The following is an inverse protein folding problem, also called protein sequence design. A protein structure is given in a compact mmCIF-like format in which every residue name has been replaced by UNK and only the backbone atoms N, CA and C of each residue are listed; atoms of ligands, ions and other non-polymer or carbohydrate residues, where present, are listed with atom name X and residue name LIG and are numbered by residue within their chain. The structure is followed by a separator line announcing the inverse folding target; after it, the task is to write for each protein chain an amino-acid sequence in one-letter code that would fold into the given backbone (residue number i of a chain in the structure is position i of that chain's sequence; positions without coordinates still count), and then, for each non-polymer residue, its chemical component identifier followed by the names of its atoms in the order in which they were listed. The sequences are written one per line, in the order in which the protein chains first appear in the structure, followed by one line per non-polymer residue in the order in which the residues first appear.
data_IF_852083149601
#
_entry.id   IF_852083149601
#
_cell.length_a   1.000
_cell.length_b   1.000
_cell.length_c   1.000
_cell.angle_alpha   90.00
_cell.angle_beta   90.00
_cell.angle_gamma   90.00
#
_symmetry.space_group_name_H-M   'P 1'
#
loop_
_entity.id
_entity.type
_entity.pdbx_description
1 polymer ?
#
# COMPACT_ATOMS: atom_id res chain seq x y z
N UNK A 1 6.03 13.64 23.36
CA UNK A 1 4.36 13.24 23.27
C UNK A 1 3.49 14.98 23.04
N UNK A 2 3.87 15.88 23.71
CA UNK A 2 2.93 16.81 23.54
C UNK A 2 2.90 16.65 21.49
N UNK A 3 3.64 16.37 20.85
CA UNK A 3 3.76 17.06 19.27
C UNK A 3 2.79 15.72 18.88
N UNK A 4 1.94 14.70 19.50
CA UNK A 4 0.93 13.74 18.58
C UNK A 4 -0.50 14.45 18.87
N UNK A 5 -0.50 15.83 19.23
CA UNK A 5 -1.14 16.28 18.77
C UNK A 5 -1.67 17.24 17.27
N UNK A 6 -0.36 17.35 16.86
CA UNK A 6 0.30 18.15 15.81
C UNK A 6 0.74 17.50 14.74
N UNK A 7 2.02 16.37 14.33
CA UNK A 7 2.90 16.03 13.93
C UNK A 7 1.68 14.95 13.33
N UNK A 8 0.68 13.98 13.70
CA UNK A 8 -0.20 12.80 12.99
C UNK A 8 -1.18 13.29 12.29
N UNK A 9 -1.52 14.48 13.34
CA UNK A 9 -2.92 15.49 12.44
C UNK A 9 -2.10 16.02 11.01
N UNK A 10 -1.10 16.94 10.92
CA UNK A 10 -0.70 17.29 9.93
C UNK A 10 -0.11 16.34 9.09
N UNK A 11 0.12 15.02 9.28
CA UNK A 11 0.65 13.96 8.68
C UNK A 11 -0.45 13.41 7.33
N UNK A 12 -1.28 13.56 8.17
CA UNK A 12 -2.60 12.86 7.41
C UNK A 12 -3.69 14.25 6.78
N UNK A 13 -3.36 14.88 7.12
CA UNK A 13 -4.26 16.25 6.76
C UNK A 13 -3.75 16.87 5.77
N UNK A 14 -2.57 16.65 5.94
CA UNK A 14 -1.75 16.97 4.07
C UNK A 14 -2.19 16.22 3.04
N UNK A 15 -2.32 15.50 3.07
CA UNK A 15 -2.69 14.14 2.16
C UNK A 15 -4.54 13.96 1.74
N UNK A 16 -5.22 14.42 3.23
CA UNK A 16 -6.10 14.58 2.97
C UNK A 16 -7.44 15.35 1.66
N UNK A 17 -8.01 14.80 1.42
CA UNK A 17 -9.16 15.24 0.26
C UNK A 17 -10.10 15.76 1.15
N UNK A 18 -10.78 17.31 0.26
CA UNK A 18 -12.10 17.79 1.00
C UNK A 18 -12.87 17.53 1.74
N UNK A 19 -13.55 16.48 0.58
CA UNK A 19 -14.92 15.88 1.61
C UNK A 19 -14.12 14.51 2.86
N UNK A 20 -13.04 14.68 2.96
CA UNK A 20 -12.53 13.93 4.13
C UNK A 20 -12.30 14.68 5.09
N UNK A 21 -11.88 15.74 4.94
CA UNK A 21 -11.42 16.97 5.75
C UNK A 21 -12.73 17.20 5.99
N UNK A 22 -14.20 17.80 5.58
CA UNK A 22 -15.00 17.88 5.89
C UNK A 22 -15.82 17.25 6.75
N UNK A 23 -15.68 15.69 6.84
CA UNK A 23 -16.14 14.66 7.41
C UNK A 23 -15.27 14.77 8.88
N UNK A 24 -14.10 15.36 8.46
CA UNK A 24 -13.23 14.80 10.00
C UNK A 24 -13.50 16.47 11.16
N UNK A 25 -13.81 17.19 10.16
CA UNK A 25 -13.77 18.60 11.20
C UNK A 25 -15.39 19.27 11.55
N UNK A 26 -16.49 18.17 10.83
CA UNK A 26 -17.68 18.11 11.07
C UNK A 26 -17.94 16.95 12.15
N UNK A 27 -17.15 16.02 12.09
CA UNK A 27 -17.40 15.07 13.61
C UNK A 27 -16.45 15.59 14.33
N UNK A 28 -15.69 16.34 14.35
CA UNK A 28 -14.80 16.99 15.72
C UNK A 28 -15.48 18.41 16.27
N UNK A 29 -16.39 18.96 15.39
CA UNK A 29 -17.48 19.98 15.69
C UNK A 29 -18.71 19.30 16.68
N UNK A 30 -18.74 17.74 16.31
CA UNK A 30 -20.11 17.65 16.90
C UNK A 30 -19.66 16.98 18.56
N UNK A 31 -18.39 16.31 17.86
CA UNK A 31 -17.28 16.28 19.52
C UNK A 31 -18.05 17.44 20.49
N UNK A 32 -16.86 18.51 19.94
CA UNK A 32 -16.83 19.59 20.61
C UNK A 32 -18.46 20.14 21.55
N UNK A 33 -19.51 19.97 20.50
CA UNK A 33 -20.88 20.08 20.89
C UNK A 33 -21.35 19.15 21.90
N UNK A 34 -20.65 18.42 21.65
CA UNK A 34 -21.46 16.63 22.77
C UNK A 34 -20.57 17.10 24.11
N UNK A 35 -19.34 17.71 23.76
CA UNK A 35 -18.57 17.83 25.33
C UNK A 35 -18.92 19.19 25.81
N UNK A 36 -19.37 20.66 25.09
CA UNK A 36 -19.88 21.70 25.81
C UNK A 36 -20.72 21.51 26.09
N UNK A 37 -22.20 20.67 25.90
CA UNK A 37 -23.38 19.61 26.41
C UNK A 37 -23.28 19.42 27.36
N UNK A 38 -22.07 18.34 27.68
CA UNK A 38 -21.93 17.64 29.12
C UNK A 38 -21.32 18.35 29.96
N UNK A 39 -20.59 19.77 29.51
CA UNK A 39 -20.06 20.33 30.41
C UNK A 39 -21.25 21.14 30.88
N UNK A 40 -22.27 21.67 30.28
CA UNK A 40 -23.70 22.23 30.68
C UNK A 40 -24.02 21.62 31.87
N UNK A 41 -24.39 19.97 31.60
CA UNK A 41 -25.20 19.12 32.56
C UNK A 41 -24.94 19.12 33.72
N UNK A 42 -23.09 18.73 33.65
CA UNK A 42 -22.61 18.86 34.49
C UNK A 42 -22.34 19.91 35.75
N UNK A 43 -22.09 21.26 34.68
CA UNK A 43 -22.20 22.44 35.62
C UNK A 43 -23.27 22.77 36.53
N UNK A 44 -24.74 22.16 35.87
CA UNK A 44 -25.94 22.50 36.81
C UNK A 44 -26.10 21.77 37.50
N UNK A 45 -25.41 20.15 37.68
CA UNK A 45 -25.94 19.34 39.04
C UNK A 45 -24.57 19.31 39.88
N UNK A 46 -23.19 20.35 39.34
CA UNK A 46 -22.50 20.51 40.60
C UNK A 46 -23.40 21.60 41.43
N UNK A 47 -24.09 22.81 40.84
CA UNK A 47 -24.40 23.82 41.25
C UNK A 47 -25.64 23.54 42.10
N UNK A 48 -26.71 22.83 41.75
CA UNK A 48 -27.28 21.84 43.18
C UNK A 48 -26.66 21.03 44.34
N UNK A 49 -25.45 20.67 43.68
CA UNK A 49 -24.63 19.98 44.91
C UNK A 49 -23.76 20.45 45.31
N UNK A 50 -24.04 21.56 46.48
CA UNK A 50 -22.80 22.39 47.30
C UNK A 50 -21.80 22.21 47.75
N UNK A 51 -20.92 20.34 47.58
CA UNK A 51 -20.26 20.31 48.18
C UNK A 51 -19.03 19.27 47.42
N UNK A 52 -18.67 19.28 46.23
CA UNK A 52 -17.79 19.31 45.83
C UNK A 52 -16.29 19.81 45.27
N UNK A 53 -15.69 19.01 46.23
CA UNK A 53 -13.98 19.78 46.49
C UNK A 53 -13.68 19.72 44.75
N UNK A 54 -13.24 20.79 44.48
CA UNK A 54 -12.78 21.02 43.01
C UNK A 54 -10.96 20.26 43.30
N UNK A 55 -10.74 19.20 43.19
CA UNK A 55 -9.13 18.54 43.14
C UNK A 55 -8.33 19.94 42.38
N UNK A 56 -7.33 20.06 42.59
CA UNK A 56 -6.27 20.81 42.16
C UNK A 56 -5.96 21.07 40.75
N UNK A 57 -6.20 21.64 39.56
CA UNK A 57 -5.31 21.57 38.37
C UNK A 57 -4.15 21.28 38.63
N UNK A 58 -3.06 21.24 39.67
CA UNK A 58 -1.64 21.33 39.62
C UNK A 58 -1.68 20.04 40.42
N UNK A 59 -3.03 19.29 40.53
CA UNK A 59 -2.86 17.34 40.90
C UNK A 59 -2.75 16.92 39.95
N UNK A 60 -3.62 16.93 39.11
CA UNK A 60 -3.38 16.68 37.63
C UNK A 60 -2.36 16.86 36.91
N UNK A 61 -1.64 18.24 36.66
CA UNK A 61 -0.54 17.98 35.69
C UNK A 61 0.87 17.62 36.65
N UNK A 62 1.02 17.23 37.73
CA UNK A 62 2.05 16.31 38.34
C UNK A 62 2.11 15.12 38.35
N UNK A 63 0.14 14.67 38.55
CA UNK A 63 0.34 13.03 38.08
C UNK A 63 0.26 12.84 36.46
N UNK A 64 0.23 13.86 36.13
CA UNK A 64 0.08 13.44 34.69
C UNK A 64 1.58 13.49 34.22
N UNK A 65 2.63 14.28 34.63
CA UNK A 65 3.78 14.09 34.18
C UNK A 65 4.60 12.99 35.30
N UNK A 66 4.45 12.47 36.15
CA UNK A 66 4.81 11.36 36.84
C UNK A 66 4.57 10.41 35.86
N UNK A 67 3.13 10.08 35.10
CA UNK A 67 2.73 8.84 34.55
C UNK A 67 3.46 9.04 33.54
N UNK A 68 3.50 10.28 32.26
CA UNK A 68 4.66 10.26 31.21
C UNK A 68 5.73 10.01 31.85
N UNK A 69 6.46 10.63 32.90
CA UNK A 69 8.11 9.95 32.96
C UNK A 69 8.16 8.47 33.60
N UNK A 70 7.09 7.75 33.88
CA UNK A 70 7.13 6.82 34.48
C UNK A 70 7.08 5.20 33.37
N UNK A 71 5.86 5.78 32.21
CA UNK A 71 6.03 4.66 31.26
C UNK A 71 6.76 5.51 30.13
N UNK A 72 7.42 6.84 29.87
CA UNK A 72 8.69 6.66 28.71
C UNK A 72 10.28 6.17 29.06
N UNK A 73 10.45 6.30 30.63
CA UNK A 73 11.81 5.61 31.12
C UNK A 73 12.42 4.23 30.69
N UNK A 74 11.59 3.03 30.47
CA UNK A 74 11.94 2.10 29.94
C UNK A 74 12.42 2.12 28.35
N UNK A 75 11.55 2.94 27.58
CA UNK A 75 11.97 2.96 25.78
C UNK A 75 13.26 3.95 25.91
N UNK A 76 13.42 4.99 27.01
CA UNK A 76 14.84 5.95 26.36
C UNK A 76 15.87 4.98 27.55
N UNK A 77 15.95 4.36 28.63
CA UNK A 77 17.03 3.03 28.85
C UNK A 77 17.09 2.15 28.13
N UNK A 78 15.65 1.92 27.38
CA UNK A 78 16.14 0.59 26.42
C UNK A 78 16.73 1.42 24.65
N UNK A 79 17.45 2.36 24.81
CA UNK A 79 18.08 3.19 23.48
C UNK A 79 16.78 3.47 22.22
N UNK A 80 16.10 3.53 22.64
CA UNK A 80 14.88 3.76 21.40
C UNK A 80 14.25 5.26 21.69
N UNK A 81 14.22 5.71 20.31
CA UNK A 81 13.45 6.53 19.73
C UNK A 81 12.16 6.42 19.87
N UNK A 82 11.27 7.65 19.72
CA UNK A 82 9.98 8.23 19.74
C UNK A 82 10.57 9.09 18.02
N UNK A 83 9.51 7.81 17.28
CA UNK A 83 9.24 8.74 15.71
C UNK A 83 7.78 8.87 15.61
N UNK A 84 7.21 9.36 15.32
CA UNK A 84 5.81 9.68 14.67
C UNK A 84 5.81 9.29 13.13
N UNK A 85 6.31 7.80 13.31
CA UNK A 85 6.17 7.45 11.31
C UNK A 85 4.72 6.99 11.37
N UNK A 86 3.94 7.00 10.61
CA UNK A 86 2.89 5.92 9.79
C UNK A 86 3.82 4.31 9.85
N UNK A 87 3.31 3.37 10.87
CA UNK A 87 3.34 2.57 11.27
C UNK A 87 4.26 1.96 11.54
N UNK A 88 5.15 2.54 12.24
CA UNK A 88 6.61 2.13 12.59
C UNK A 88 6.81 2.30 14.66
N UNK A 89 5.71 2.79 15.02
CA UNK A 89 6.14 3.18 16.38
C UNK A 89 5.06 3.41 17.21
N UNK A 90 4.74 2.51 18.20
CA UNK A 90 4.19 2.27 19.24
C UNK A 90 4.32 2.97 21.48
N UNK A 91 5.65 3.19 20.63
CA UNK A 91 6.63 4.07 22.14
C UNK A 91 5.66 4.55 23.15
N UNK A 92 4.75 5.75 22.55
CA UNK A 92 4.37 6.30 23.36
C UNK A 92 2.87 6.31 23.65
N UNK A 93 2.09 4.89 22.93
CA UNK A 93 0.70 4.66 23.43
C UNK A 93 0.51 4.23 25.14
N UNK A 94 1.54 3.86 25.80
CA UNK A 94 1.54 3.87 27.11
C UNK A 94 1.13 5.35 27.88
N UNK A 95 1.66 6.16 27.33
CA UNK A 95 1.89 7.26 27.87
C UNK A 95 0.27 8.29 27.59
N UNK A 96 -0.53 7.98 26.62
CA UNK A 96 -2.05 8.75 26.77
C UNK A 96 -2.27 9.04 27.85
N UNK A 97 -2.86 8.60 28.65
CA UNK A 97 -3.69 8.93 29.70
C UNK A 97 -2.74 9.97 30.36
N UNK A 98 -1.44 10.06 30.98
CA UNK A 98 -0.08 10.77 31.80
C UNK A 98 0.07 12.02 30.67
N UNK A 99 -0.60 12.06 29.39
CA UNK A 99 0.05 13.37 28.66
C UNK A 99 -1.45 13.85 28.49
N UNK A 100 -2.34 13.45 28.11
CA UNK A 100 -4.36 14.25 28.66
C UNK A 100 -4.01 14.95 30.00
N UNK A 101 -3.38 14.03 30.86
CA UNK A 101 -3.72 14.69 32.04
C UNK A 101 -3.20 15.91 32.84
N UNK A 102 -1.55 15.93 32.25
CA UNK A 102 -0.24 16.87 32.09
C UNK A 102 -1.23 17.82 31.35
N UNK A 103 -1.59 17.62 29.79
CA UNK A 103 -2.12 19.06 28.86
C UNK A 103 -3.07 19.46 29.76
N UNK A 104 -4.73 18.23 30.04
CA UNK A 104 -5.53 19.23 30.97
C UNK A 104 -5.16 19.94 31.86
N UNK A 105 -4.21 19.64 32.44
CA UNK A 105 -3.78 20.57 34.18
C UNK A 105 -3.28 21.47 33.75
N UNK A 106 -2.19 21.31 33.12
CA UNK A 106 -1.68 22.76 32.30
C UNK A 106 -2.46 23.61 31.66
N UNK A 107 -3.78 23.79 31.03
CA UNK A 107 -4.47 24.30 29.74
C UNK A 107 -5.57 25.35 31.22
N UNK A 108 -5.95 24.53 32.55
CA UNK A 108 -6.62 24.76 33.42
C UNK A 108 -6.12 25.62 34.52
N UNK A 109 -4.54 25.27 34.59
CA UNK A 109 -3.77 25.65 35.13
C UNK A 109 -3.04 27.13 34.79
N UNK A 110 -2.45 27.21 34.01
CA UNK A 110 -2.07 28.69 33.31
C UNK A 110 -2.84 29.47 32.39
N UNK A 111 -3.81 28.61 31.30
CA UNK A 111 -4.80 29.45 30.78
C UNK A 111 -5.88 30.03 31.87
N UNK A 112 -6.75 31.09 30.99
CA UNK A 112 -8.36 31.69 31.85
C UNK A 112 -8.58 32.40 30.86
N UNK A 113 -10.05 32.25 31.27
CA UNK A 113 -11.08 33.31 29.95
C UNK A 113 -11.63 32.24 28.98
N UNK A 114 -11.57 32.84 27.92
CA UNK A 114 -11.70 32.06 26.26
C UNK A 114 -10.65 31.66 25.65
N UNK A 115 -9.41 31.73 26.14
CA UNK A 115 -8.38 31.28 25.48
C UNK A 115 -8.12 29.88 25.81
N UNK A 116 -8.56 29.88 27.21
CA UNK A 116 -8.24 27.81 27.83
C UNK A 116 -9.19 27.29 26.66
N UNK A 117 -10.64 27.81 26.41
CA UNK A 117 -11.82 27.32 25.83
C UNK A 117 -11.45 27.05 24.40
N UNK A 118 -10.53 28.15 23.87
CA UNK A 118 -10.36 27.70 22.38
C UNK A 118 -9.19 26.50 22.49
N UNK A 119 -8.54 26.67 23.02
CA UNK A 119 -7.33 25.90 23.09
C UNK A 119 -7.84 24.31 23.78
N UNK A 120 -8.65 24.27 24.47
CA UNK A 120 -9.33 22.86 24.78
C UNK A 120 -10.36 22.34 23.42
N UNK A 121 -10.93 23.27 22.21
CA UNK A 121 -11.92 23.11 21.34
C UNK A 121 -10.84 22.99 20.12
N UNK A 122 -9.20 23.56 20.39
CA UNK A 122 -8.50 22.84 19.06
C UNK A 122 -7.80 21.77 18.97
N UNK A 123 -7.76 21.54 20.55
CA UNK A 123 -7.23 19.93 20.95
C UNK A 123 -7.85 19.09 20.82
N UNK A 124 -9.49 19.27 21.09
CA UNK A 124 -10.57 18.36 20.50
C UNK A 124 -10.76 17.71 18.77
N UNK A 125 -10.81 19.27 17.98
CA UNK A 125 -10.71 18.87 17.00
C UNK A 125 -9.78 18.33 16.12
N UNK A 126 -8.64 18.27 16.75
CA UNK A 126 -7.14 17.88 15.94
C UNK A 126 -7.32 16.80 16.27
N UNK A 127 -7.40 15.80 18.26
CA UNK A 127 -7.75 14.64 18.19
C UNK A 127 -8.96 14.07 17.62
N UNK A 128 -9.61 14.20 17.46
CA UNK A 128 -10.86 13.90 16.46
C UNK A 128 -10.30 13.54 14.90
N UNK A 129 -10.27 14.38 14.36
CA UNK A 129 -9.80 14.61 12.93
C UNK A 129 -8.43 13.47 12.68
N UNK A 130 -7.72 13.60 13.75
CA UNK A 130 -6.89 12.96 13.05
C UNK A 130 -7.04 11.06 13.28
N UNK A 131 -7.64 10.81 14.49
CA UNK A 131 -8.49 9.57 14.67
C UNK A 131 -9.51 9.00 12.76
N UNK A 132 -9.93 9.94 12.59
CA UNK A 132 -10.89 10.20 11.48
C UNK A 132 -9.74 10.18 10.21
N UNK A 133 -9.01 10.79 10.45
CA UNK A 133 -8.01 10.61 8.87
C UNK A 133 -7.04 9.16 8.46
N UNK A 134 -6.63 9.16 10.23
CA UNK A 134 -6.13 7.49 10.60
C UNK A 134 -6.85 6.31 9.90
N UNK A 135 -8.17 6.52 10.47
CA UNK A 135 -9.05 5.09 9.89
C UNK A 135 -9.35 5.38 8.36
N UNK A 136 -9.53 6.52 7.61
CA UNK A 136 -9.29 6.55 6.06
C UNK A 136 -8.09 6.39 5.44
N UNK A 137 -7.29 6.70 6.02
CA UNK A 137 -6.01 5.96 5.66
C UNK A 137 -5.47 4.18 6.19
N UNK A 138 -6.24 4.02 7.06
CA UNK A 138 -6.12 2.28 6.85
C UNK A 138 -7.07 1.80 6.07
N UNK A 139 -8.37 2.53 5.81
CA UNK A 139 -9.08 1.69 5.31
C UNK A 139 -8.79 1.61 3.41
N UNK A 140 -8.08 2.61 3.15
CA UNK A 140 -7.85 2.62 1.87
C UNK A 140 -6.12 1.93 1.86
N UNK A 141 -5.49 1.98 2.90
CA UNK A 141 -4.34 0.90 2.64
C UNK A 141 -5.00 -0.53 2.84
N UNK A 142 -5.62 -0.82 3.46
CA UNK A 142 -6.59 -2.36 3.67
C UNK A 142 -7.08 -2.55 2.08
N UNK A 143 -7.64 -1.61 1.33
CA UNK A 143 -8.33 -1.94 -0.22
C UNK A 143 -6.90 -2.14 -1.13
N UNK A 144 -6.09 -1.30 -1.11
CA UNK A 144 -4.83 -1.17 -2.01
C UNK A 144 -4.32 -2.87 -1.88
N UNK A 145 -3.58 -3.25 -0.71
CA UNK A 145 -2.89 -4.76 -0.59
C UNK A 145 -4.13 -5.30 -0.82
N UNK A 146 -5.83 -5.55 -0.16
CA UNK A 146 -6.39 -6.75 -0.85
C UNK A 146 -6.38 -6.66 -2.68
N UNK A 147 -6.16 -5.46 -3.59
CA UNK A 147 -6.05 -5.39 -4.71
C UNK A 147 -5.64 -5.82 -5.55
N UNK A 148 -4.22 -5.84 -4.53
CA UNK A 148 -3.06 -6.54 -4.91
C UNK A 148 -2.89 -7.75 -4.83
N UNK A 149 -3.50 -8.33 -3.79
CA UNK A 149 -3.41 -9.79 -3.41
C UNK A 149 -4.64 -10.59 -4.58
N UNK A 150 -5.37 -9.95 -5.00
CA UNK A 150 -6.47 -10.27 -5.73
C UNK A 150 -6.00 -10.28 -7.38
N UNK A 151 -5.09 -9.18 -7.54
CA UNK A 151 -4.23 -9.35 -8.91
C UNK A 151 -3.51 -10.37 -8.81
N UNK A 152 -2.24 -10.38 -8.09
CA UNK A 152 -1.28 -11.23 -8.20
C UNK A 152 -2.14 -13.09 -8.26
N UNK A 153 -3.18 -13.16 -7.33
CA UNK A 153 -3.76 -14.20 -7.30
C UNK A 153 -4.44 -14.51 -8.76
N UNK A 154 -4.91 -13.42 -9.80
CA UNK A 154 -5.57 -13.85 -11.20
C UNK A 154 -4.22 -13.48 -12.17
N UNK A 155 -3.37 -13.50 -11.54
CA UNK A 155 -1.57 -13.07 -12.45
C UNK A 155 -0.87 -14.93 -12.33
N UNK A 156 -0.95 -15.25 -10.94
CA UNK A 156 -0.39 -16.56 -10.67
C UNK A 156 -1.22 -17.45 -10.28
N UNK A 157 -1.58 -18.33 -10.89
CA UNK A 157 -2.21 -19.74 -10.23
C UNK A 157 -1.15 -20.45 -9.34
N UNK A 158 -0.23 -20.64 -9.66
CA UNK A 158 0.97 -21.16 -8.77
C UNK A 158 2.10 -20.04 -8.93
N UNK A 159 2.58 -20.14 -7.76
CA UNK A 159 4.25 -19.62 -7.50
C UNK A 159 4.88 -20.43 -6.97
N UNK A 160 6.59 -20.75 -7.75
CA UNK A 160 7.22 -22.20 -7.35
C UNK A 160 7.75 -22.32 -5.86
N UNK A 161 7.74 -22.68 -5.35
CA UNK A 161 8.30 -23.06 -3.82
C UNK A 161 9.81 -22.06 -3.91
N UNK A 162 10.10 -21.83 -2.83
CA UNK A 162 11.62 -20.71 -2.78
C UNK A 162 11.70 -19.52 -3.18
N UNK A 163 10.30 -19.79 -4.05
CA UNK A 163 10.50 -17.92 -4.62
C UNK A 163 10.65 -16.89 -4.06
N UNK A 164 11.35 -16.03 -3.85
CA UNK A 164 11.60 -14.61 -3.51
C UNK A 164 10.31 -13.73 -3.85
N UNK A 165 9.36 -13.26 -3.35
CA UNK A 165 8.69 -12.57 -3.77
C UNK A 165 8.98 -11.31 -3.61
N UNK A 166 9.85 -10.03 -4.03
CA UNK A 166 9.70 -8.95 -3.42
C UNK A 166 8.20 -8.17 -4.20
N UNK A 167 7.68 -7.52 -3.43
CA UNK A 167 6.57 -6.89 -3.51
C UNK A 167 6.23 -5.02 -3.05
N UNK A 168 5.66 -4.73 -3.92
CA UNK A 168 5.52 -3.16 -3.69
C UNK A 168 4.27 -2.59 -3.88
N UNK A 169 3.76 -1.70 -3.39
CA UNK A 169 2.77 -0.53 -2.88
C UNK A 169 2.48 0.28 -3.60
N UNK A 170 1.24 1.19 -4.15
CA UNK A 170 1.59 2.55 -4.59
C UNK A 170 1.69 3.46 -3.35
N UNK A 171 2.63 4.32 -3.99
CA UNK A 171 2.43 5.97 -3.08
C UNK A 171 2.97 5.60 -1.65
N UNK A 172 2.17 6.86 -1.17
CA UNK A 172 1.57 6.47 0.20
C UNK A 172 1.61 5.19 1.03
N UNK A 173 1.35 3.79 0.68
CA UNK A 173 0.48 2.99 1.22
C UNK A 173 1.95 1.82 1.25
N UNK A 174 3.53 2.25 1.32
CA UNK A 174 3.86 1.17 0.99
C UNK A 174 3.70 0.08 2.13
N UNK A 175 4.10 -1.18 1.66
CA UNK A 175 4.58 -2.18 2.93
C UNK A 175 5.70 -1.54 4.01
N UNK A 176 5.44 -1.91 5.32
CA UNK A 176 6.48 -1.57 6.38
C UNK A 176 7.31 -2.64 6.67
N UNK A 177 7.19 -3.98 6.68
CA UNK A 177 7.29 -5.23 6.84
C UNK A 177 7.51 -6.48 6.25
N UNK A 178 8.90 -7.33 5.96
CA UNK A 178 8.55 -8.32 4.97
C UNK A 178 7.42 -9.35 5.23
N UNK A 179 6.97 -9.57 6.61
CA UNK A 179 5.61 -10.50 6.90
C UNK A 179 4.51 -9.80 6.22
N UNK A 180 4.35 -8.83 5.50
CA UNK A 180 3.14 -8.08 4.98
C UNK A 180 3.02 -8.96 3.71
N UNK A 181 3.98 -9.55 2.73
CA UNK A 181 3.98 -9.80 1.60
C UNK A 181 4.47 -11.99 1.80
N UNK A 182 5.26 -11.98 2.65
CA UNK A 182 5.13 -13.38 2.60
C UNK A 182 3.83 -14.16 3.50
N UNK A 183 3.14 -13.36 4.71
CA UNK A 183 2.30 -13.73 5.09
C UNK A 183 0.62 -13.91 4.03
N UNK A 184 0.49 -12.99 3.48
CA UNK A 184 -0.62 -13.57 2.70
C UNK A 184 -0.47 -14.62 1.47
N UNK A 185 0.86 -14.10 1.00
CA UNK A 185 0.97 -15.60 -0.17
C UNK A 185 1.03 -17.40 0.27
N UNK A 186 1.33 -17.14 1.75
CA UNK A 186 1.43 -18.58 2.30
C UNK A 186 0.10 -18.81 2.70
N UNK A 187 -0.89 -17.93 2.94
CA UNK A 187 -2.05 -18.13 3.20
C UNK A 187 -2.68 -18.46 2.28
N UNK A 188 -2.63 -18.13 0.96
CA UNK A 188 -3.00 -18.17 -0.32
C UNK A 188 -2.31 -19.46 -1.26
N UNK A 189 -1.27 -19.92 -1.19
CA UNK A 189 -1.29 -20.64 -1.67
C UNK A 189 -0.57 -22.28 -0.90
N UNK A 190 -0.41 -22.00 0.69
CA UNK A 190 0.56 -23.16 1.40
C UNK A 190 -0.95 -23.40 2.75
N UNK A 191 -1.84 -22.91 2.67
CA UNK A 191 -2.75 -22.59 4.04
C UNK A 191 -2.10 -24.42 5.04
N UNK A 192 -1.89 -23.55 6.06
CA UNK A 192 -1.07 -24.92 7.16
C UNK A 192 -0.22 -25.27 7.08
N UNK A 193 0.38 -25.34 5.88
CA UNK A 193 1.87 -25.41 5.90
C UNK A 193 3.03 -24.73 6.35
N UNK A 194 4.65 -25.15 6.57
CA UNK A 194 5.70 -24.06 6.68
C UNK A 194 5.42 -22.83 5.54
N UNK A 195 6.24 -21.71 6.14
CA UNK A 195 6.69 -21.15 4.81
C UNK A 195 7.35 -21.84 3.58
N UNK A 196 6.50 -21.60 3.03
CA UNK A 196 7.26 -21.93 1.41
C UNK A 196 7.58 -20.92 0.19
N UNK A 197 7.19 -19.62 0.80
CA UNK A 197 7.03 -18.62 -0.61
C UNK A 197 7.72 -17.50 0.26
N UNK A 198 8.89 -17.26 0.28
CA UNK A 198 10.19 -16.41 1.32
C UNK A 198 9.13 -14.58 0.61
N UNK A 199 9.05 -13.74 1.16
CA UNK A 199 8.42 -12.04 0.73
C UNK A 199 9.27 -11.74 1.12
N UNK A 200 9.80 -10.15 0.36
CA UNK A 200 10.43 -8.79 0.94
C UNK A 200 9.77 -7.43 -0.33
N UNK A 201 9.93 -6.61 1.01
CA UNK A 201 9.63 -5.31 0.42
C UNK A 201 10.36 -4.93 -0.23
N UNK A 202 10.38 -3.91 -1.36
CA UNK A 202 10.63 -3.42 -2.25
C UNK A 202 11.66 -2.21 -2.24
N UNK A 203 13.21 -2.35 -2.00
CA UNK A 203 13.74 -1.19 -1.42
C UNK A 203 14.84 -1.40 -2.58
N UNK A 204 16.03 -0.08 -2.70
CA UNK A 204 17.03 0.27 -3.36
C UNK A 204 18.35 -0.92 -3.01
N UNK A 205 18.18 -1.13 -1.85
CA UNK A 205 20.04 -1.49 -1.53
C UNK A 205 19.99 -3.69 -1.40
N UNK A 206 18.26 -4.07 -1.94
CA UNK A 206 18.28 -4.76 -2.74
C UNK A 206 19.05 -5.43 -4.01
N UNK A 207 19.22 -4.73 -4.46
CA UNK A 207 19.66 -4.76 -6.01
C UNK A 207 21.46 -5.33 -6.03
N UNK A 208 22.00 -4.72 -4.85
CA UNK A 208 23.47 -6.03 -4.41
C UNK A 208 22.97 -7.34 -3.91
N UNK A 209 21.85 -7.77 -3.12
CA UNK A 209 21.70 -9.05 -3.03
C UNK A 209 20.77 -9.67 -4.45
N UNK A 210 20.26 -8.74 -5.07
CA UNK A 210 20.03 -9.99 -6.16
C UNK A 210 20.69 -9.53 -7.25
N UNK A 211 22.04 -8.62 -7.64
CA UNK A 211 23.18 -8.99 -8.53
C UNK A 211 24.40 -10.05 -8.15
N UNK A 212 24.36 -10.59 -6.79
CA UNK A 212 25.28 -11.13 -6.14
C UNK A 212 24.49 -12.58 -5.94
N UNK A 213 22.80 -12.69 -6.09
CA UNK A 213 22.44 -13.87 -6.10
C UNK A 213 22.42 -14.31 -4.75
N UNK A 214 22.18 -13.63 -3.64
CA UNK A 214 22.58 -14.16 -2.24
C UNK A 214 21.38 -14.80 -2.01
N UNK A 215 21.99 -16.03 -0.94
CA UNK A 215 20.84 -16.47 -0.14
C UNK A 215 20.94 -16.13 1.34
N UNK A 216 19.67 -15.80 2.11
CA UNK A 216 19.92 -14.81 3.15
C UNK A 216 18.88 -16.24 3.92
N UNK A 217 19.44 -16.40 4.93
CA UNK A 217 18.54 -16.85 6.44
C UNK A 217 18.09 -15.87 7.42
N UNK A 218 16.75 -15.70 7.76
CA UNK A 218 16.89 -14.39 9.17
C UNK A 218 15.71 -15.39 9.67
N UNK A 219 16.02 -15.19 11.21
CA UNK A 219 14.95 -15.50 11.78
C UNK A 219 14.11 -14.48 12.07
N UNK A 220 13.11 -14.15 12.02
CA UNK A 220 11.35 -12.83 12.10
C UNK A 220 11.47 -13.25 13.52
N UNK A 221 11.25 -11.97 14.48
CA UNK A 221 10.73 -11.42 15.05
C UNK A 221 11.00 -13.20 16.45
N UNK A 222 12.01 -13.70 16.52
CA UNK A 222 12.06 -14.76 17.08
C UNK A 222 11.17 -16.37 16.47
N UNK A 223 10.42 -15.91 15.82
CA UNK A 223 9.28 -16.70 15.48
C UNK A 223 9.45 -17.53 14.36
N UNK A 224 9.74 -17.32 13.55
CA UNK A 224 9.55 -17.77 11.99
C UNK A 224 11.15 -17.45 11.14
N UNK A 225 11.50 -18.49 10.58
CA UNK A 225 12.44 -18.36 9.91
C UNK A 225 12.01 -18.22 8.34
N UNK A 226 12.78 -17.21 7.87
CA UNK A 226 12.74 -17.24 6.01
C UNK A 226 13.73 -17.14 5.54
N UNK A 227 13.77 -18.27 4.57
CA UNK A 227 14.52 -18.41 3.56
C UNK A 227 14.72 -17.33 2.17
N UNK A 228 15.78 -16.66 1.50
CA UNK A 228 15.36 -15.97 0.25
C UNK A 228 16.65 -16.01 -0.14
N UNK A 229 16.27 -17.02 -1.51
CA UNK A 229 17.36 -17.28 -2.34
C UNK A 229 17.44 -15.68 -3.33
N UNK A 230 17.71 -15.29 -3.77
CA UNK A 230 17.70 -13.88 -4.20
C UNK A 230 18.23 -13.91 -5.77
N UNK A 231 18.46 -15.58 -6.26
CA UNK A 231 18.48 -16.17 -7.71
C UNK A 231 17.22 -16.54 -8.24
N UNK A 232 15.89 -16.61 -7.49
CA UNK A 232 14.69 -16.86 -7.45
C UNK A 232 13.84 -15.73 -6.95
N UNK A 233 14.30 -14.90 -7.84
CA UNK A 233 13.72 -13.23 -7.07
C UNK A 233 11.99 -13.37 -7.92
N UNK A 234 10.99 -13.00 -7.68
CA UNK A 234 9.75 -12.66 -8.43
C UNK A 234 9.40 -10.69 -7.86
N UNK A 235 9.65 -9.99 -8.96
CA UNK A 235 9.64 -8.22 -8.44
C UNK A 235 8.09 -8.31 -8.72
N UNK A 236 7.10 -7.63 -8.30
CA UNK A 236 6.14 -7.23 -8.53
C UNK A 236 5.86 -6.24 -7.57
N UNK A 237 4.97 -5.08 -8.41
CA UNK A 237 4.46 -3.44 -8.10
C UNK A 237 3.00 -3.23 -8.46
N UNK A 238 2.62 -2.19 -7.34
CA UNK A 238 1.31 -1.40 -8.14
C UNK A 238 1.46 -0.38 -8.09
N UNK A 239 1.83 0.44 -9.65
CA UNK A 239 2.81 1.78 -9.49
C UNK A 239 2.00 3.10 -8.67
N UNK A 240 1.05 3.08 -9.10
CA UNK A 240 -0.44 3.52 -8.72
C UNK A 240 -1.63 3.52 -8.44
N UNK A 241 -2.22 3.90 -7.56
CA UNK A 241 -3.59 3.64 -6.78
C UNK A 241 -4.34 3.36 -8.09
N UNK A 242 -4.34 3.83 -9.30
CA UNK A 242 -4.80 3.46 -10.36
C UNK A 242 -4.37 2.42 -11.44
N UNK A 243 -2.97 2.12 -10.96
CA UNK A 243 -2.39 0.67 -11.64
C UNK A 243 -2.67 -0.19 -11.41
N UNK A 244 -2.87 -1.09 -12.22
CA UNK A 244 -2.62 -2.59 -11.97
C UNK A 244 -1.32 -3.16 -11.46
N UNK A 245 -1.64 -4.45 -10.90
CA UNK A 245 -0.25 -4.77 -10.47
C UNK A 245 0.14 -5.36 -11.72
N UNK A 246 2.16 -4.54 -11.70
CA UNK A 246 3.08 -5.43 -12.53
C UNK A 246 3.27 -6.21 -11.71
N UNK A 247 3.53 -7.95 -12.55
CA UNK A 247 4.93 -8.65 -12.28
C UNK A 247 5.86 -8.83 -13.26
N UNK A 248 7.16 -8.16 -13.28
CA UNK A 248 7.85 -8.07 -14.06
C UNK A 248 8.57 -8.66 -14.45
N UNK A 249 8.88 -8.63 -16.22
CA UNK A 249 9.53 -9.92 -16.57
C UNK A 249 11.46 -9.41 -16.91
N UNK A 250 12.19 -9.74 -16.47
CA UNK A 250 13.43 -9.36 -16.22
C UNK A 250 14.05 -9.49 -18.04
N UNK A 251 13.83 -10.01 -18.96
CA UNK A 251 14.04 -10.30 -20.18
C UNK A 251 13.19 -9.35 -20.78
N UNK A 252 12.24 -8.93 -20.96
CA UNK A 252 11.21 -8.55 -21.39
C UNK A 252 10.42 -7.43 -20.86
N UNK A 253 11.79 -6.25 -20.15
CA UNK A 253 11.52 -4.93 -19.24
C UNK A 253 10.51 -4.16 -20.08
N UNK A 254 8.89 -4.04 -19.44
CA UNK A 254 8.06 -3.25 -19.64
C UNK A 254 7.34 -1.99 -18.76
N UNK A 255 8.34 -1.38 -17.81
CA UNK A 255 8.63 -0.41 -16.78
C UNK A 255 7.34 0.43 -16.92
N UNK A 256 6.58 1.01 -16.34
CA UNK A 256 5.79 2.43 -16.33
C UNK A 256 6.28 3.30 -16.33
N UNK A 257 6.09 4.50 -16.81
CA UNK A 257 6.92 5.66 -16.48
C UNK A 257 6.67 6.37 -15.11
N UNK A 258 5.56 5.95 -14.90
CA UNK A 258 5.27 6.33 -13.37
C UNK A 258 5.74 5.26 -12.21
N UNK A 259 6.41 4.00 -12.95
CA UNK A 259 6.61 3.36 -11.47
C UNK A 259 7.91 4.15 -10.67
N UNK A 260 8.47 3.41 -9.27
CA UNK A 260 9.16 3.98 -8.74
C UNK A 260 10.40 3.77 -9.13
N UNK A 261 11.86 4.85 -9.09
CA UNK A 261 12.81 4.61 -9.25
C UNK A 261 13.82 3.17 -8.32
N UNK A 262 12.90 2.64 -7.33
CA UNK A 262 13.26 1.39 -6.81
C UNK A 262 13.10 0.60 -7.36
N UNK A 263 11.55 0.08 -7.75
CA UNK A 263 11.10 -1.35 -8.88
C UNK A 263 12.29 -0.79 -10.02
N UNK A 264 11.90 0.24 -10.58
CA UNK A 264 13.47 0.12 -12.14
C UNK A 264 14.29 -0.26 -11.52
N UNK A 265 15.28 -0.20 -10.75
CA UNK A 265 16.27 -0.84 -10.34
C UNK A 265 16.41 -2.27 -9.82
N UNK A 266 15.22 -3.06 -9.68
CA UNK A 266 15.03 -4.28 -9.30
C UNK A 266 14.51 -5.55 -10.51
N UNK A 267 13.28 -4.33 -11.21
CA UNK A 267 12.54 -5.67 -12.72
C UNK A 267 13.89 -6.31 -12.92
N UNK A 268 15.01 -5.92 -13.49
CA UNK A 268 15.70 -6.90 -14.56
C UNK A 268 16.32 -7.86 -13.71
N UNK A 269 16.08 -8.49 -12.19
CA UNK A 269 16.12 -8.79 -12.14
C UNK A 269 14.95 -10.39 -11.64
N UNK A 270 13.96 -10.51 -12.20
CA UNK A 270 12.79 -10.60 -11.99
C UNK A 270 12.66 -11.68 -13.21
N UNK A 271 11.98 -12.95 -12.16
CA UNK A 271 12.12 -14.19 -13.02
C UNK A 271 10.81 -14.59 -13.17
N UNK A 272 9.83 -14.32 -14.24
CA UNK A 272 8.04 -14.42 -14.55
C UNK A 272 7.98 -16.01 -14.57
N UNK A 273 8.83 -17.06 -14.95
CA UNK A 273 8.59 -18.50 -15.43
C UNK A 273 8.83 -18.92 -13.71
N UNK A 274 8.76 -18.20 -12.67
CA UNK A 274 8.63 -19.24 -11.42
C UNK A 274 7.00 -19.05 -11.23
N UNK A 275 6.39 -18.45 -11.78
CA UNK A 275 4.94 -18.64 -12.37
C UNK A 275 4.58 -19.65 -12.82
N UNK A 276 3.91 -20.67 -12.12
CA UNK A 276 3.33 -21.61 -12.62
C UNK A 276 2.15 -21.47 -13.05
N UNK A 277 1.98 -21.04 -14.72
CA UNK A 277 0.66 -20.98 -15.20
C UNK A 277 -0.53 -22.23 -15.77
N UNK A 278 0.03 -23.38 -15.72
CA UNK A 278 -0.28 -24.17 -15.86
C UNK A 278 -1.35 -25.04 -14.76
N UNK A 279 -0.55 -24.94 -13.18
CA UNK A 279 -1.40 -24.98 -12.32
C UNK A 279 -2.55 -24.48 -11.88
N UNK A 280 -3.34 -25.66 -11.21
CA UNK A 280 -4.58 -25.20 -10.76
C UNK A 280 -4.33 -24.32 -9.67
N UNK A 281 -5.39 -23.28 -9.66
CA UNK A 281 -5.49 -22.04 -8.44
C UNK A 281 -6.18 -22.28 -7.05
N UNK A 282 -5.60 -22.57 -6.18
CA UNK A 282 -5.78 -23.03 -4.88
C UNK A 282 -7.18 -22.37 -4.83
N UNK A 283 -7.88 -22.91 -3.83
CA UNK A 283 -9.50 -21.48 -3.32
C UNK A 283 -8.98 -20.23 -2.45
N UNK A 284 -9.43 -19.91 -3.11
CA UNK A 284 -9.08 -18.25 -2.74
C UNK A 284 -9.65 -18.12 -0.98
N UNK A 285 -8.86 -17.74 -0.27
CA UNK A 285 -9.18 -17.54 1.16
C UNK A 285 -10.17 -16.46 1.31
N UNK A 286 -10.90 -16.52 1.29
CA UNK A 286 -12.13 -15.34 1.15
C UNK A 286 -12.05 -14.49 2.87
N UNK A 287 -11.93 -15.57 3.68
CA UNK A 287 -11.50 -14.79 5.10
C UNK A 287 -10.56 -13.79 5.36
N UNK A 288 -9.66 -13.88 4.45
CA UNK A 288 -8.40 -13.27 4.33
C UNK A 288 -8.34 -12.09 3.35
N UNK A 289 -8.61 -12.45 1.99
CA UNK A 289 -8.75 -11.53 1.12
C UNK A 289 -10.11 -10.79 0.69
N UNK A 290 -10.84 -11.06 1.37
CA UNK A 290 -12.67 -10.92 1.69
C UNK A 290 -13.30 -11.54 0.39
N UNK A 291 -13.68 -10.78 -0.70
CA UNK A 291 -14.61 -11.29 -1.49
C UNK A 291 -14.29 -11.25 -2.55
N UNK A 292 -14.21 -11.52 -3.67
CA UNK A 292 -13.55 -11.07 -5.45
C UNK A 292 -13.83 -9.86 -5.69
N UNK A 293 -12.96 -9.35 -5.85
CA UNK A 293 -13.84 -8.06 -6.42
C UNK A 293 -14.27 -7.92 -8.09
N UNK A 294 -14.78 -7.21 -8.09
CA UNK A 294 -15.59 -7.17 -9.42
C UNK A 294 -14.28 -6.75 -10.70
N UNK A 295 -14.58 -8.02 -12.08
CA UNK A 295 -13.64 -8.17 -12.49
C UNK A 295 -13.64 -6.68 -13.51
N UNK A 296 -12.75 -5.85 -13.50
CA UNK A 296 -12.18 -4.25 -14.25
C UNK A 296 -11.39 -4.90 -14.81
N UNK A 297 -10.62 -3.17 -15.62
CA UNK A 297 -9.39 -3.66 -16.45
C UNK A 297 -8.24 -4.42 -15.56
N UNK A 298 -7.92 -3.89 -14.70
CA UNK A 298 -7.29 -4.92 -13.71
C UNK A 298 -7.03 -6.62 -13.99
N UNK A 299 -8.38 -7.11 -13.72
CA UNK A 299 -8.72 -8.73 -13.74
C UNK A 299 -8.20 -8.99 -15.39
N UNK A 300 -8.42 -8.60 -16.55
CA UNK A 300 -8.73 -8.72 -17.66
C UNK A 300 -7.03 -8.72 -18.01
N UNK A 301 -6.26 -7.41 -17.40
CA UNK A 301 -4.96 -7.22 -17.97
C UNK A 301 -3.92 -8.35 -17.45
N UNK A 302 -4.33 -9.18 -15.58
CA UNK A 302 -3.73 -10.36 -15.15
C UNK A 302 -4.07 -11.34 -16.19
N UNK A 303 -5.17 -11.49 -16.72
CA UNK A 303 -5.60 -12.73 -17.78
C UNK A 303 -4.61 -12.19 -19.01
N UNK A 304 -4.63 -11.53 -19.44
CA UNK A 304 -3.86 -11.53 -20.40
C UNK A 304 -2.33 -11.90 -20.68
N UNK A 305 -1.62 -10.80 -19.72
CA UNK A 305 -0.40 -11.37 -19.33
C UNK A 305 0.00 -12.46 -18.58
N UNK A 306 -1.02 -13.50 -17.80
CA UNK A 306 -0.88 -14.95 -17.73
C UNK A 306 -0.99 -15.90 -19.08
N UNK A 307 -1.77 -15.27 -20.26
CA UNK A 307 -1.85 -15.93 -21.22
C UNK A 307 -0.77 -16.00 -22.13
N UNK A 308 -0.16 -14.52 -22.40
CA UNK A 308 0.98 -14.26 -22.87
C UNK A 308 2.46 -14.73 -22.33
N UNK A 309 2.69 -14.92 -21.55
CA UNK A 309 3.10 -15.66 -20.75
C UNK A 309 3.53 -17.82 -20.86
N UNK A 310 2.05 -17.69 -20.98
CA UNK A 310 2.01 -19.24 -21.08
C UNK A 310 1.94 -19.58 -23.06
N UNK A 311 2.39 -18.63 -23.55
CA UNK A 311 2.16 -18.55 -25.35
C UNK A 311 0.97 -18.91 -25.90
N UNK A 312 -0.44 -18.35 -25.18
CA UNK A 312 -1.93 -19.35 -25.80
C UNK A 312 -2.12 -17.43 -26.12
N UNK A 313 -1.72 -17.25 -27.39
CA UNK A 313 -1.88 -15.88 -27.76
C UNK A 313 -3.76 -15.35 -28.30
N UNK A 314 -4.40 -16.64 -28.58
CA UNK A 314 -5.28 -16.69 -28.82
C UNK A 314 -6.24 -16.09 -27.65
N UNK A 315 -5.87 -16.59 -26.34
CA UNK A 315 -6.58 -16.73 -25.28
C UNK A 315 -6.59 -15.50 -24.74
N UNK A 316 -5.11 -15.06 -24.67
CA UNK A 316 -5.17 -13.42 -24.68
C UNK A 316 -5.61 -11.96 -25.71
N UNK A 317 -5.68 -12.39 -27.04
CA UNK A 317 -6.27 -12.02 -27.63
C UNK A 317 -8.38 -11.73 -27.19
N UNK A 318 -8.57 -13.22 -26.76
CA UNK A 318 -9.69 -13.00 -26.09
C UNK A 318 -10.12 -12.45 -25.13
N UNK A 319 -9.39 -12.14 -24.24
CA UNK A 319 -9.58 -11.57 -22.76
C UNK A 319 -9.05 -9.82 -23.19
N UNK A 320 -8.40 -9.32 -24.20
CA UNK A 320 -8.69 -8.24 -24.63
C UNK A 320 -10.09 -7.45 -25.04
N UNK A 321 -10.30 -8.31 -25.94
CA UNK A 321 -11.57 -8.75 -26.78
C UNK A 321 -12.99 -8.35 -25.60
N UNK A 322 -13.19 -9.31 -24.64
CA UNK A 322 -13.76 -9.38 -22.96
C UNK A 322 -13.86 -8.65 -22.65
N UNK A 323 -12.52 -7.57 -22.21
CA UNK A 323 -12.29 -6.34 -21.88
C UNK A 323 -13.21 -5.36 -22.81
N UNK A 324 -12.96 -5.05 -23.57
CA UNK A 324 -12.96 -3.69 -24.70
C UNK A 324 -14.98 -4.37 -24.87
N UNK A 325 -15.90 -5.63 -24.81
CA UNK A 325 -17.03 -5.76 -24.64
C UNK A 325 -17.23 -4.78 -23.47
N UNK A 326 -16.82 -5.20 -22.13
CA UNK A 326 -16.92 -4.92 -21.01
C UNK A 326 -17.17 -3.46 -20.48
N UNK A 327 -16.34 -2.59 -21.64
CA UNK A 327 -16.24 -0.84 -21.39
C UNK A 327 -15.77 -0.88 -20.35
N UNK A 328 -14.22 -1.85 -20.17
CA UNK A 328 -13.72 -1.26 -19.20
C UNK A 328 -12.20 -1.40 -19.88
N UNK A 329 -11.05 -0.38 -19.32
CA UNK A 329 -9.90 0.77 -19.65
C UNK A 329 -9.18 0.70 -18.84
N UNK A 330 -7.57 1.11 -19.01
CA UNK A 330 -6.61 1.24 -18.51
C UNK A 330 -6.92 2.64 -17.51
N UNK A 331 -6.18 3.10 -16.29
CA UNK A 331 -6.32 4.38 -16.35
C UNK A 331 -4.65 4.66 -16.21
N UNK A 332 -3.46 3.81 -16.24
CA UNK A 332 -2.18 3.80 -17.09
C UNK A 332 -2.67 3.13 -18.60
N UNK A 333 -2.23 4.32 -19.07
CA UNK A 333 -2.42 4.35 -20.37
C UNK A 333 -1.12 2.95 -20.90
N UNK A 334 0.42 3.11 -20.44
CA UNK A 334 1.28 1.71 -20.65
C UNK A 334 0.77 0.61 -20.30
N UNK A 335 -0.67 0.25 -19.72
CA UNK A 335 -1.09 -1.24 -19.66
C UNK A 335 -1.60 -1.30 -20.61
N UNK A 336 -1.94 -0.54 -21.76
CA UNK A 336 -2.74 -1.04 -23.13
C UNK A 336 -1.33 -2.06 -23.91
N UNK A 337 -0.38 -2.27 -23.12
CA UNK A 337 0.74 -2.57 -24.17
C UNK A 337 0.14 -4.55 -24.22
N UNK A 338 0.01 -5.03 -23.23
CA UNK A 338 -0.30 -6.70 -23.22
C UNK A 338 -1.51 -6.67 -24.17
N UNK A 339 -2.72 -6.12 -24.19
CA UNK A 339 -3.50 -6.10 -25.40
C UNK A 339 -3.29 -5.84 -26.75
N UNK A 340 -2.05 -4.80 -27.05
CA UNK A 340 -1.36 -4.58 -28.30
C UNK A 340 -0.44 -6.07 -28.35
N UNK A 341 0.47 -6.57 -27.73
CA UNK A 341 1.49 -7.70 -27.90
C UNK A 341 0.36 -9.07 -28.14
N UNK A 342 -0.92 -9.04 -27.22
CA UNK A 342 -2.06 -10.13 -27.71
C UNK A 342 -1.85 -10.19 -28.94
N UNK A 343 -3.16 -8.90 -29.51
CA UNK A 343 -3.46 -8.70 -30.93
C UNK A 343 -2.18 -9.11 -32.19
N UNK A 344 -1.28 -8.60 -31.53
CA UNK A 344 0.08 -8.94 -32.94
C UNK A 344 0.99 -9.99 -32.83
N UNK A 345 0.36 -10.70 -31.14
CA UNK A 345 1.24 -12.51 -31.66
C UNK A 345 0.17 -13.02 -32.06
N UNK A 346 -1.34 -12.71 -32.26
CA UNK A 346 -2.41 -13.43 -32.39
C UNK A 346 -2.60 -13.86 -33.98
N UNK A 347 -2.97 -12.57 -34.78
CA UNK A 347 -2.82 -12.22 -36.19
C UNK A 347 -3.86 -11.20 -36.32
N UNK A 348 -3.98 -10.11 -35.42
CA UNK A 348 -4.97 -9.07 -35.28
C UNK A 348 -4.14 -7.75 -35.89
N UNK A 349 -3.95 -7.68 -36.56
CA UNK A 349 -2.79 -6.96 -36.76
C UNK A 349 -3.29 -4.89 -36.69
N UNK A 350 -4.87 -5.19 -37.14
CA UNK A 350 -5.94 -4.03 -37.45
C UNK A 350 -5.94 -3.90 -35.59
N UNK A 351 -6.41 -4.44 -35.24
CA UNK A 351 -6.50 -4.37 -33.71
C UNK A 351 -4.98 -3.71 -32.75
N UNK A 352 -4.65 -4.58 -33.16
CA UNK A 352 -2.79 -3.98 -32.53
C UNK A 352 -2.74 -2.82 -32.67
N UNK A 353 -3.42 -2.47 -34.42
CA UNK A 353 -2.76 -0.74 -34.71
C UNK A 353 -3.91 0.05 -34.41
N UNK A 354 -5.23 -0.40 -33.39
CA UNK A 354 -6.52 0.14 -33.00
C UNK A 354 -5.78 0.66 -31.71
N UNK A 355 -5.06 -0.44 -30.94
CA UNK A 355 -4.52 -0.25 -29.07
C UNK A 355 -3.69 0.90 -29.04
N UNK A 356 -2.30 0.51 -30.14
CA UNK A 356 -1.46 1.59 -30.43
C UNK A 356 -1.98 3.13 -30.20
N UNK A 357 -3.08 3.40 -30.91
CA UNK A 357 -3.81 4.59 -30.82
C UNK A 357 -4.29 5.14 -29.23
N UNK A 358 -4.76 3.95 -28.58
CA UNK A 358 -4.63 4.49 -27.16
C UNK A 358 -3.55 4.64 -26.30
N UNK A 359 -2.50 4.03 -26.28
CA UNK A 359 -1.28 4.42 -26.15
C UNK A 359 -1.12 5.51 -26.50
N UNK A 360 -1.61 7.16 -26.17
CA UNK A 360 -1.42 8.10 -26.93
C UNK A 360 -0.24 9.30 -26.22
N UNK A 361 -0.09 8.80 -25.09
CA UNK A 361 0.79 9.81 -24.29
C UNK A 361 2.28 9.66 -24.76
N UNK A 362 2.84 10.50 -25.62
CA UNK A 362 4.04 10.78 -26.16
C UNK A 362 5.05 10.48 -25.26
N UNK A 363 5.20 10.42 -24.16
CA UNK A 363 6.46 9.99 -23.63
C UNK A 363 6.44 8.99 -22.87
N UNK A 364 5.32 8.02 -22.61
CA UNK A 364 5.15 6.58 -22.16
C UNK A 364 4.89 5.98 -24.01
N UNK A 365 4.61 6.24 -24.27
CA UNK A 365 4.62 5.62 -25.89
C UNK A 365 6.61 5.86 -26.81
N UNK A 366 7.24 7.00 -26.19
CA UNK A 366 8.36 7.02 -26.59
C UNK A 366 9.41 5.75 -25.83
N UNK A 367 8.77 5.90 -24.07
CA UNK A 367 9.62 5.31 -23.46
C UNK A 367 9.60 3.65 -24.10
N UNK A 368 8.09 3.30 -23.88
CA UNK A 368 7.96 1.83 -24.23
C UNK A 368 8.86 1.57 -25.18
N UNK A 369 8.38 2.04 -26.35
CA UNK A 369 9.58 2.42 -27.67
C UNK A 369 10.75 1.93 -27.71
N UNK A 370 11.41 2.81 -26.31
CA UNK A 370 12.57 2.68 -26.40
C UNK A 370 13.46 1.07 -25.64
N UNK A 371 12.39 0.73 -24.63
CA UNK A 371 12.62 -0.47 -23.36
C UNK A 371 12.87 -1.51 -24.52
N UNK A 372 11.39 -1.58 -25.57
CA UNK A 372 11.43 -2.64 -26.45
C UNK A 372 12.89 -3.08 -27.24
N UNK A 373 13.24 -1.46 -28.12
CA UNK A 373 14.15 -2.00 -28.76
C UNK A 373 15.27 -2.22 -28.21
N UNK A 374 15.43 -2.27 -26.85
CA UNK A 374 16.09 -2.79 -26.05
C UNK A 374 16.08 -4.74 -25.96
N UNK A 375 15.16 -5.37 -26.06
CA UNK A 375 15.11 -6.22 -25.75
C UNK A 375 16.10 -6.94 -27.05
N UNK A 376 17.02 -7.71 -26.43
CA UNK A 376 18.00 -8.83 -27.35
C UNK A 376 17.66 -9.77 -27.76
N UNK A 377 16.47 -10.53 -26.95
CA UNK A 377 15.92 -11.52 -27.10
C UNK A 377 14.41 -11.79 -26.49
N UNK A 378 13.72 -11.98 -27.69
CA UNK A 378 12.03 -11.82 -27.58
C UNK A 378 12.12 -13.40 -27.42
N UNK A 379 10.26 -13.79 -26.32
CA UNK A 379 10.29 -14.76 -26.39
C UNK A 379 9.88 -15.59 -27.43
N UNK A 380 10.14 -17.05 -27.15
CA UNK A 380 9.61 -17.64 -28.89
C UNK A 380 7.93 -17.62 -29.70
N UNK A 381 7.82 -17.16 -30.22
CA UNK A 381 6.62 -16.85 -31.35
C UNK A 381 6.33 -15.22 -31.12
N UNK A 382 6.87 -14.41 -30.13
CA UNK A 382 6.38 -13.19 -30.41
C UNK A 382 6.70 -12.61 -31.92
N UNK A 383 5.60 -11.90 -32.02
CA UNK A 383 5.93 -11.24 -33.61
C UNK A 383 6.45 -10.01 -33.06
N UNK A 384 7.39 -9.45 -32.84
CA UNK A 384 8.11 -8.39 -32.42
C UNK A 384 8.11 -6.84 -33.67
N UNK A 385 8.58 -7.78 -34.80
CA UNK A 385 8.34 -6.65 -35.95
C UNK A 385 7.36 -6.11 -36.01
N UNK A 386 5.58 -7.15 -36.02
CA UNK A 386 4.80 -5.79 -35.48
C UNK A 386 4.72 -4.95 -33.97
N UNK A 387 4.74 -5.27 -33.26
CA UNK A 387 4.63 -4.77 -32.09
C UNK A 387 5.57 -3.55 -32.66
N UNK A 388 7.36 -3.56 -32.63
CA UNK A 388 7.52 -2.71 -32.93
C UNK A 388 7.42 -1.25 -33.97
N UNK A 389 6.83 -1.84 -35.27
CA UNK A 389 6.10 -1.37 -36.34
C UNK A 389 5.17 -0.85 -35.92
N UNK A 390 4.22 -1.22 -34.76
CA UNK A 390 2.89 -0.75 -34.41
C UNK A 390 3.14 0.43 -33.63
N UNK A 391 3.80 0.17 -32.21
CA UNK A 391 4.36 0.78 -31.38
C UNK A 391 5.23 2.23 -31.75
N UNK A 392 6.04 1.85 -32.19
CA UNK A 392 6.98 2.58 -32.39
C UNK A 392 7.08 3.88 -34.30
N UNK A 393 6.17 3.22 -34.64
CA UNK A 393 6.08 3.75 -36.67
C UNK A 393 7.59 3.37 -37.22
N UNK A 394 7.91 2.65 -36.81
CA UNK A 394 9.34 1.77 -37.82
C UNK A 394 8.59 1.48 -38.99
N UNK A 395 8.78 1.87 -40.08
CA UNK A 395 8.37 1.19 -41.03
C UNK A 395 9.58 -0.05 -41.81
#
# INVERSE_FOLDING_TARGET
SILAWGVPFYQFSVRAIYKDMGLALGLGLLVVLAGAGYYLLVRKQVEIRNDAEVGSPLDWLVLGALIVFVTTLPVVVAGRDVVFGVQWDRYTYQSVLGVALLVGGFVFYALRGNLRWAILVLLLISGVSTQVFSEIFYRDFWETQRQTWWQLYWRAPQIEDGTTVIASLPGGYQFAEEYEVWGPLNLVYHPGEPLMIPGQVGFKQLVVNLEQGTIEERLVRGTVTVNRDYNYSLITSTPSTVSCLHVYNGSLLDVSTIESSNITLLAPYSKMDLIIYDAASPAAPSQIMGDEPRHGWCYFYQKINLSLQAGQWADAAQFADEASLADVQPQDVAEWLPALEAYANHGEEKKAKRVATFINDKDTRLYLCQQLKKVSVWPEGYRSDIILRVLCNVD
#
